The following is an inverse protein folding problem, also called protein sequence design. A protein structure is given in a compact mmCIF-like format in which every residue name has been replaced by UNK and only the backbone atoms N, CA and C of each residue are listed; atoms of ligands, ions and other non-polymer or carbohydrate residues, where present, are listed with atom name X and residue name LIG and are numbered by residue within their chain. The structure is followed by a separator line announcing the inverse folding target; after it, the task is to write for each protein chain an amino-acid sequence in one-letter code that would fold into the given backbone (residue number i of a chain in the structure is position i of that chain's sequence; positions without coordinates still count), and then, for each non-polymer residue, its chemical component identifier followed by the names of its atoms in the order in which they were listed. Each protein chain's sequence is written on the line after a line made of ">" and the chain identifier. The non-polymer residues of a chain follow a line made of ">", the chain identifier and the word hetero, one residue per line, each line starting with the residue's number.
data_IF_206549280648
#
_entry.id   IF_206549280648
#
_cell.length_a   1.000
_cell.length_b   1.000
_cell.length_c   1.000
_cell.angle_alpha   90.00
_cell.angle_beta   90.00
_cell.angle_gamma   90.00
#
_symmetry.space_group_name_H-M   'P 1'
#
loop_
_entity.id
_entity.type
_entity.pdbx_description
1 polymer ?
#
# COMPACT_ATOMS: atom_id res chain seq x y z
N UNK A 1 12.75 -16.61 -17.44
CA UNK A 1 11.58 -15.87 -17.98
C UNK A 1 11.48 -14.56 -16.47
N UNK A 2 12.21 -13.41 -16.79
CA UNK A 2 11.99 -12.23 -16.38
C UNK A 2 10.49 -11.64 -16.28
N UNK A 3 9.38 -11.90 -15.50
CA UNK A 3 8.38 -11.42 -15.00
C UNK A 3 8.50 -10.04 -15.43
N UNK A 4 7.89 -9.28 -16.32
CA UNK A 4 8.17 -7.48 -16.38
C UNK A 4 7.27 -7.19 -14.78
N UNK A 5 7.62 -6.09 -14.17
CA UNK A 5 6.99 -5.52 -12.94
C UNK A 5 6.07 -4.86 -12.91
N UNK A 6 4.78 -5.65 -12.72
CA UNK A 6 3.47 -4.72 -12.87
C UNK A 6 3.56 -3.82 -12.18
N UNK A 7 3.27 -2.67 -13.19
CA UNK A 7 2.77 -1.31 -12.85
C UNK A 7 1.12 -1.06 -12.62
N UNK A 8 1.61 0.26 -11.53
CA UNK A 8 0.24 0.21 -11.00
C UNK A 8 -0.18 1.72 -10.42
N UNK A 9 -1.03 2.22 -11.42
CA UNK A 9 -1.42 3.41 -11.52
C UNK A 9 -2.17 4.07 -10.35
N UNK A 10 -2.26 6.10 -10.00
CA UNK A 10 -2.83 5.76 -9.19
C UNK A 10 -4.68 5.82 -8.99
N UNK A 11 -4.98 5.61 -9.69
CA UNK A 11 -6.10 5.22 -10.07
C UNK A 11 -6.36 3.72 -9.47
N UNK A 12 -5.82 2.84 -10.20
CA UNK A 12 -5.88 1.55 -9.83
C UNK A 12 -5.33 1.46 -8.10
N UNK A 13 -4.62 2.20 -7.46
CA UNK A 13 -4.22 2.16 -6.44
C UNK A 13 -5.28 2.32 -5.24
N UNK A 14 -5.87 3.85 -5.71
CA UNK A 14 -7.12 4.23 -5.14
C UNK A 14 -7.98 3.37 -4.71
N UNK A 15 -8.30 2.82 -5.44
CA UNK A 15 -9.83 1.83 -5.43
C UNK A 15 -9.39 0.68 -4.94
N UNK A 16 -8.06 0.50 -4.21
CA UNK A 16 -7.55 -0.38 -3.25
C UNK A 16 -7.81 -0.21 -2.34
N UNK A 17 -9.15 1.07 -1.11
CA UNK A 17 -8.52 0.95 -0.16
C UNK A 17 -9.20 0.50 0.64
N UNK A 18 -9.44 -0.96 0.38
CA UNK A 18 -10.92 -1.91 1.42
C UNK A 18 -12.41 -1.58 1.56
N UNK A 19 -12.69 -0.54 0.70
CA UNK A 19 -13.93 -0.34 0.50
C UNK A 19 -14.74 -0.27 -0.91
N UNK A 20 -13.76 0.59 -2.04
CA UNK A 20 -14.52 0.82 -3.19
C UNK A 20 -14.25 -0.87 -4.29
N UNK A 21 -12.80 -1.99 -3.14
CA UNK A 21 -12.17 -2.68 -3.55
C UNK A 21 -12.05 -3.03 -2.05
N UNK A 22 -12.30 -4.87 -2.06
CA UNK A 22 -11.93 -5.48 -1.38
C UNK A 22 -10.29 -5.67 -0.42
N UNK A 23 -9.28 -5.33 -1.46
CA UNK A 23 -8.15 -5.09 -1.28
C UNK A 23 -7.35 -3.90 -0.54
N UNK A 24 -6.78 -4.06 0.06
CA UNK A 24 -5.81 -3.18 1.10
C UNK A 24 -4.68 -2.97 0.22
N UNK A 25 -4.23 -1.87 -0.33
CA UNK A 25 -2.98 -1.43 -0.73
C UNK A 25 -2.46 -0.04 -0.21
N UNK A 26 -0.70 -0.51 -0.28
CA UNK A 26 -0.13 1.07 0.36
C UNK A 26 0.37 1.13 -0.46
N UNK A 27 1.24 2.46 -1.01
CA UNK A 27 2.97 2.50 -1.45
C UNK A 27 3.51 3.02 -0.54
N UNK A 28 4.94 2.42 -0.93
CA UNK A 28 6.00 3.23 -0.13
C UNK A 28 7.12 3.51 -1.24
N UNK A 29 7.37 4.19 -1.40
CA UNK A 29 9.01 4.47 -2.26
C UNK A 29 8.41 3.66 -3.62
N UNK A 30 7.63 4.12 -3.73
CA UNK A 30 7.16 3.60 -5.23
C UNK A 30 6.90 2.22 -5.33
N UNK A 31 7.04 1.25 -4.39
CA UNK A 31 6.65 0.12 -3.84
C UNK A 31 5.10 -0.21 -3.78
N UNK A 32 4.46 -1.10 -4.22
CA UNK A 32 2.85 -1.16 -4.21
C UNK A 32 2.99 -2.38 -2.80
N UNK A 33 2.31 -2.34 -1.82
CA UNK A 33 2.54 -3.80 -0.74
C UNK A 33 1.10 -3.25 -0.93
N UNK A 34 0.87 -5.12 -0.77
CA UNK A 34 -0.70 -5.56 -0.59
C UNK A 34 -0.66 -6.27 1.34
N UNK A 35 -1.42 -5.26 2.04
CA UNK A 35 -1.71 -4.92 3.19
C UNK A 35 -2.87 -5.79 4.10
N UNK A 36 -3.84 -6.50 2.90
CA UNK A 36 -5.17 -6.96 3.09
C UNK A 36 -5.46 -7.65 4.26
N UNK A 37 -4.24 -8.67 4.78
CA UNK A 37 -4.74 -9.62 6.08
C UNK A 37 -3.80 -8.83 7.12
N UNK A 38 -3.39 -7.62 7.24
CA UNK A 38 -3.15 -7.02 8.22
C UNK A 38 -4.02 -6.11 9.40
N UNK A 39 -4.61 -6.93 10.57
CA UNK A 39 -5.27 -6.15 11.30
C UNK A 39 -5.83 -4.99 11.68
N UNK A 40 -4.48 -4.22 11.41
CA UNK A 40 -4.16 -2.84 11.64
C UNK A 40 -4.82 -1.79 10.46
N UNK A 41 -4.69 -2.52 9.26
CA UNK A 41 -5.19 -1.77 8.02
C UNK A 41 -7.19 -2.35 7.74
N UNK A 42 -7.89 -2.80 8.80
CA UNK A 42 -8.87 -3.16 8.65
C UNK A 42 -10.05 -2.21 7.68
N UNK A 43 -10.52 -2.35 7.12
CA UNK A 43 -11.08 -1.59 6.04
C UNK A 43 -10.60 0.09 5.38
N UNK A 44 -9.33 -1.05 5.55
CA UNK A 44 -8.23 0.41 4.55
C UNK A 44 -8.34 1.30 5.48
N UNK A 45 -8.34 1.77 6.75
CA UNK A 45 -7.84 2.80 7.91
C UNK A 45 -6.60 2.07 9.07
N UNK A 46 -6.03 2.86 9.15
CA UNK A 46 -4.72 3.05 9.98
C UNK A 46 -4.93 4.20 10.55
N UNK A 47 -5.21 4.09 11.89
CA UNK A 47 -5.61 5.40 12.47
C UNK A 47 -5.89 6.73 12.33
N UNK A 48 -4.73 7.66 11.88
CA UNK A 48 -5.62 9.08 10.86
C UNK A 48 -5.24 8.25 9.13
N UNK A 49 -5.22 7.60 8.64
CA UNK A 49 -4.08 7.15 7.66
C UNK A 49 -4.87 6.22 6.67
N UNK A 50 -5.53 6.70 5.50
CA UNK A 50 -6.01 5.32 4.72
C UNK A 50 -5.34 4.76 3.61
N UNK A 51 -5.54 3.69 3.24
CA UNK A 51 -4.72 2.51 2.29
C UNK A 51 -5.83 3.95 0.69
N UNK A 52 -4.81 2.65 -0.32
CA UNK A 52 -5.41 3.57 -1.53
C UNK A 52 -4.53 4.49 -1.91
N UNK A 53 -3.20 5.09 -1.39
CA UNK A 53 -1.90 5.91 -1.94
C UNK A 53 -0.46 5.58 -1.07
N UNK A 54 -0.26 6.61 -1.64
CA UNK A 54 0.99 6.90 -1.80
C UNK A 54 1.38 7.19 -0.28
N UNK A 55 1.77 6.34 0.90
CA UNK A 55 2.23 6.37 2.13
C UNK A 55 3.64 7.36 2.45
N UNK A 56 4.46 7.42 1.71
CA UNK A 56 6.09 7.91 1.84
C UNK A 56 6.02 9.22 2.78
N UNK A 57 5.29 9.92 3.05
CA UNK A 57 5.75 11.17 2.95
C UNK A 57 4.62 10.90 4.86
N UNK A 58 4.15 10.29 4.80
CA UNK A 58 3.21 10.43 5.88
C UNK A 58 4.02 9.31 6.58
N UNK A 59 5.23 8.15 6.59
CA UNK A 59 5.34 7.42 7.52
C UNK A 59 6.62 7.72 8.11
N UNK A 60 6.95 8.99 8.08
CA UNK A 60 7.88 10.03 8.55
C UNK A 60 7.52 10.62 9.89
N UNK A 61 6.17 10.85 10.32
CA UNK A 61 5.64 11.25 11.47
C UNK A 61 4.90 9.86 12.48
N UNK A 62 5.19 8.27 11.70
CA UNK A 62 4.47 6.96 12.27
C UNK A 62 5.73 6.98 13.39
N UNK A 63 4.91 6.54 14.13
CA UNK A 63 6.35 5.69 15.55
C UNK A 63 6.32 4.50 15.40
N UNK A 64 6.71 4.34 14.26
CA UNK A 64 7.66 3.28 13.50
C UNK A 64 8.12 3.27 12.36
N UNK A 65 8.73 2.47 11.61
CA UNK A 65 9.69 2.38 10.37
C UNK A 65 9.52 1.89 9.48
N UNK A 66 9.83 1.40 8.41
CA UNK A 66 9.92 1.05 7.05
C UNK A 66 10.00 -0.63 7.32
N UNK A 67 10.72 -0.75 8.41
CA UNK A 67 10.51 -2.02 8.61
C UNK A 67 9.31 -3.27 8.61
N UNK A 68 8.54 -2.60 9.04
CA UNK A 68 6.76 -2.97 9.18
C UNK A 68 7.00 -3.64 7.46
N UNK A 69 7.13 -3.12 6.58
CA UNK A 69 7.18 -3.51 5.22
C UNK A 69 7.65 -4.84 4.61
N UNK A 70 8.66 -5.20 5.19
CA UNK A 70 9.25 -6.47 5.55
C UNK A 70 8.03 -7.86 5.51
N UNK A 71 6.84 -7.63 6.09
CA UNK A 71 5.91 -8.44 6.30
C UNK A 71 5.07 -8.91 5.08
N UNK A 72 5.39 -8.00 4.26
CA UNK A 72 4.41 -8.01 3.05
C UNK A 72 4.87 -7.53 1.63
N UNK A 73 3.91 -8.30 1.26
CA UNK A 73 3.98 -8.34 -0.34
C UNK A 73 4.62 -7.42 -1.32
N UNK A 74 5.48 -7.32 -1.75
CA UNK A 74 5.58 -6.25 -3.19
C UNK A 74 4.71 -6.92 -4.38
N UNK A 75 4.18 -6.19 -4.33
CA UNK A 75 3.37 -6.85 -5.92
C UNK A 75 3.06 -5.49 -7.32
N UNK A 76 3.58 -4.80 -7.35
CA UNK A 76 3.66 -3.95 -8.40
C UNK A 76 4.69 -2.61 -8.01
N UNK A 77 4.78 -1.83 -8.83
CA UNK A 77 5.31 -0.52 -8.32
C UNK A 77 4.11 0.19 -8.85
N UNK A 78 4.43 1.67 -8.05
CA UNK A 78 3.33 3.01 -8.48
C UNK A 78 3.97 3.60 -9.57
N UNK A 79 3.37 3.67 -10.73
CA UNK A 79 3.83 4.73 -11.91
C UNK A 79 2.47 6.23 -11.37
N UNK A 80 3.59 7.12 -11.71
CA UNK A 80 3.17 8.04 -12.01
C UNK A 80 2.00 8.82 -12.91
#
# INVERSE_FOLDING_TARGET
>A
MFTQPNLITKAELSLRNGQDKPQVWVAYKGKVYDVTASRLWKNGKHYEHWAGQDLTDELVDAPHTDEVFKKFVVIGYLIL
#
